data_IF_566368669601
#
_entry.id   IF_566368669601
#
_cell.length_a   1.000
_cell.length_b   1.000
_cell.length_c   1.000
_cell.angle_alpha   90.00
_cell.angle_beta   90.00
_cell.angle_gamma   90.00
#
_symmetry.space_group_name_H-M   'P 1'
#
loop_
_entity.id
_entity.type
_entity.pdbx_description
1 polymer ?
#
# COMPACT_ATOMS: atom_id res chain seq x y z
N UNK A 1 -26.25 11.36 9.01
CA UNK A 1 -25.77 12.10 10.25
C UNK A 1 -24.16 11.36 9.83
N UNK A 2 -23.93 10.26 10.35
CA UNK A 2 -22.39 9.33 10.27
C UNK A 2 -21.51 9.20 9.32
N UNK A 3 -22.40 8.94 7.89
CA UNK A 3 -21.57 8.81 6.75
C UNK A 3 -21.08 10.70 6.20
N UNK A 4 -21.89 11.38 6.83
CA UNK A 4 -21.61 12.88 6.67
C UNK A 4 -20.19 12.79 7.60
N UNK A 5 -19.95 12.42 9.01
CA UNK A 5 -18.40 12.43 10.12
C UNK A 5 -17.87 11.92 9.34
N UNK A 6 -17.83 10.82 8.90
CA UNK A 6 -16.60 9.84 8.24
C UNK A 6 -16.25 10.53 7.02
N UNK A 7 -17.29 11.56 6.13
CA UNK A 7 -16.74 12.07 5.17
C UNK A 7 -15.56 13.10 5.22
N UNK A 8 -16.38 14.00 6.41
CA UNK A 8 -15.77 15.17 7.16
C UNK A 8 -14.53 14.44 7.42
N UNK A 9 -14.12 13.48 7.64
CA UNK A 9 -13.16 12.98 9.02
C UNK A 9 -13.09 13.29 10.38
N UNK A 10 -14.26 12.89 10.62
CA UNK A 10 -14.72 13.12 11.83
C UNK A 10 -14.98 11.85 12.41
N UNK A 11 -14.38 10.82 12.07
CA UNK A 11 -15.17 9.31 12.59
C UNK A 11 -15.11 8.89 14.20
N UNK A 12 -14.54 9.81 14.87
CA UNK A 12 -15.16 9.29 16.52
C UNK A 12 -16.64 9.87 16.70
N UNK A 13 -17.04 10.56 15.77
CA UNK A 13 -18.36 10.80 15.94
C UNK A 13 -19.27 10.35 15.21
N UNK A 14 -18.77 9.69 14.40
CA UNK A 14 -19.86 8.69 13.65
C UNK A 14 -19.82 7.32 14.40
N UNK A 15 -19.10 7.11 15.80
CA UNK A 15 -18.60 5.81 16.24
C UNK A 15 -19.90 6.27 17.75
N UNK A 16 -19.36 7.62 18.42
CA UNK A 16 -20.41 7.80 19.10
C UNK A 16 -21.90 7.88 18.77
N UNK A 17 -22.54 8.42 17.41
CA UNK A 17 -23.64 8.39 17.40
C UNK A 17 -24.14 6.93 17.22
N UNK A 18 -23.59 5.67 17.07
CA UNK A 18 -23.70 4.72 16.81
C UNK A 18 -23.82 3.91 18.13
N UNK A 19 -23.10 4.83 19.50
CA UNK A 19 -23.20 3.53 20.67
C UNK A 19 -24.41 4.57 21.34
N UNK A 20 -25.22 5.60 20.48
CA UNK A 20 -26.85 5.71 21.07
C UNK A 20 -27.98 5.13 20.24
N UNK A 21 -27.29 4.41 18.91
CA UNK A 21 -28.48 3.60 18.58
C UNK A 21 -28.79 1.93 19.02
N UNK A 22 -29.79 2.31 19.44
CA UNK A 22 -30.17 0.55 20.34
C UNK A 22 -30.41 -0.54 19.30
N UNK A 23 -30.71 -0.50 17.87
CA UNK A 23 -30.96 -1.77 17.16
C UNK A 23 -30.15 -0.79 15.99
N UNK A 24 -28.63 -1.39 15.31
CA UNK A 24 -28.08 -0.81 14.19
C UNK A 24 -28.65 -1.95 12.97
N UNK A 25 -29.03 -1.22 11.97
CA UNK A 25 -29.18 -2.16 10.68
C UNK A 25 -28.08 -2.55 9.96
N UNK A 26 -28.09 -2.98 9.02
CA UNK A 26 -26.91 -3.05 7.82
C UNK A 26 -26.29 -1.89 6.99
N UNK A 27 -26.85 -0.68 6.82
CA UNK A 27 -26.40 0.03 6.90
C UNK A 27 -25.76 0.95 7.65
N UNK A 28 -25.88 0.64 8.55
CA UNK A 28 -25.25 1.49 10.27
C UNK A 28 -24.17 0.92 10.73
N UNK A 29 -24.33 -0.76 10.56
CA UNK A 29 -23.37 -1.12 10.77
C UNK A 29 -21.91 -1.12 10.30
N UNK A 30 -22.42 -1.46 8.42
CA UNK A 30 -21.15 -1.03 7.37
C UNK A 30 -20.28 0.40 7.87
N UNK A 31 -21.57 1.53 7.84
CA UNK A 31 -20.83 2.69 7.84
C UNK A 31 -19.38 2.66 9.68
N UNK A 32 -20.29 1.92 10.54
CA UNK A 32 -19.37 1.99 11.82
C UNK A 32 -17.77 1.33 11.31
N UNK A 33 -18.01 0.10 10.64
CA UNK A 33 -17.06 -0.47 10.10
C UNK A 33 -16.08 0.52 9.18
N UNK A 34 -16.63 1.32 8.08
CA UNK A 34 -15.47 1.96 7.75
C UNK A 34 -15.03 2.83 8.47
N UNK A 35 -16.13 3.56 9.61
CA UNK A 35 -15.47 4.59 10.61
C UNK A 35 -14.14 3.96 11.16
N UNK A 36 -14.37 3.13 11.78
CA UNK A 36 -13.23 1.86 12.26
C UNK A 36 -11.71 1.99 11.55
N UNK A 37 -12.10 1.28 10.34
CA UNK A 37 -11.30 1.51 9.44
C UNK A 37 -10.49 2.77 8.80
N UNK A 38 -10.76 3.70 9.79
CA UNK A 38 -10.06 4.95 8.94
C UNK A 38 -9.91 5.51 10.20
N UNK A 39 -9.49 4.91 11.36
CA UNK A 39 -9.20 5.01 13.23
C UNK A 39 -7.96 4.15 12.98
N UNK A 40 -8.31 2.96 12.98
CA UNK A 40 -7.04 2.16 12.94
C UNK A 40 -6.10 1.72 14.53
N UNK A 41 -7.34 2.04 15.22
CA UNK A 41 -6.43 2.25 16.98
C UNK A 41 -7.23 0.89 17.75
N UNK A 42 -6.76 0.29 18.59
CA UNK A 42 -7.13 -0.73 19.62
C UNK A 42 -8.45 -0.35 20.50
N UNK A 43 -8.80 1.10 20.64
CA UNK A 43 -10.03 0.74 21.09
C UNK A 43 -11.48 0.72 20.00
N UNK A 44 -10.97 0.89 18.42
CA UNK A 44 -11.65 0.97 17.67
C UNK A 44 -12.10 -0.90 17.12
N UNK A 45 -10.54 -1.53 17.40
CA UNK A 45 -10.14 -2.71 17.30
C UNK A 45 -11.00 -3.66 18.55
N UNK A 46 -11.95 -3.40 19.89
CA UNK A 46 -12.06 -3.73 20.75
C UNK A 46 -13.67 -3.66 20.64
N UNK A 47 -14.43 -2.19 20.13
CA UNK A 47 -15.57 -2.03 19.41
C UNK A 47 -15.87 -2.59 18.44
N UNK A 48 -15.26 -3.04 17.68
CA UNK A 48 -15.30 -3.89 16.09
C UNK A 48 -15.30 -5.78 16.63
N UNK A 49 -14.45 -5.80 17.71
CA UNK A 49 -14.61 -7.56 18.24
C UNK A 49 -16.06 -7.08 19.15
N UNK A 50 -16.86 -6.47 19.88
CA UNK A 50 -17.73 -6.15 20.60
C UNK A 50 -18.86 -6.43 19.79
N UNK A 51 -18.96 -5.67 18.64
CA UNK A 51 -19.83 -5.28 17.77
C UNK A 51 -19.99 -6.66 16.64
N UNK A 52 -19.14 -6.95 16.21
CA UNK A 52 -19.22 -8.33 15.83
C UNK A 52 -19.87 -9.60 16.65
N UNK A 53 -19.31 -9.86 17.56
CA UNK A 53 -20.03 -10.63 18.76
C UNK A 53 -21.40 -10.52 19.24
N UNK A 54 -22.12 -9.40 18.80
CA UNK A 54 -23.34 -9.29 19.06
C UNK A 54 -24.52 -9.66 17.10
N UNK A 55 -23.76 -9.47 16.61
CA UNK A 55 -24.46 -9.58 14.91
C UNK A 55 -24.88 -10.83 14.77
N UNK A 56 -26.49 -10.91 14.18
CA UNK A 56 -26.81 -11.89 13.84
C UNK A 56 -25.74 -12.54 12.73
N UNK A 57 -25.84 -14.04 12.53
CA UNK A 57 -24.97 -14.74 11.28
C UNK A 57 -25.64 -14.57 10.40
N UNK A 58 -26.79 -14.27 9.95
CA UNK A 58 -27.47 -13.43 8.43
C UNK A 58 -26.52 -12.59 8.58
N UNK A 59 -26.15 -11.25 9.17
CA UNK A 59 -25.12 -10.19 8.73
C UNK A 59 -23.90 -10.66 7.87
N UNK A 60 -23.34 -11.90 8.21
CA UNK A 60 -22.30 -12.64 8.18
C UNK A 60 -22.17 -13.03 6.68
N UNK A 61 -23.68 -13.61 5.80
CA UNK A 61 -23.93 -13.90 4.82
C UNK A 61 -24.09 -12.95 3.47
N UNK A 62 -23.71 -11.40 4.01
CA UNK A 62 -23.88 -10.72 3.45
C UNK A 62 -22.26 -10.21 2.82
N UNK A 63 -21.80 -10.17 1.57
CA UNK A 63 -20.51 -9.93 1.30
C UNK A 63 -20.23 -8.62 1.31
N UNK A 64 -20.89 -7.76 1.43
CA UNK A 64 -20.31 -6.44 1.09
C UNK A 64 -20.13 -6.18 3.06
N UNK A 65 -20.80 -6.62 3.87
CA UNK A 65 -20.62 -6.14 4.80
C UNK A 65 -19.51 -7.07 5.94
N UNK A 66 -19.24 -8.08 5.23
CA UNK A 66 -17.60 -8.93 5.18
C UNK A 66 -16.66 -8.49 4.55
N UNK A 67 -16.60 -7.76 3.56
CA UNK A 67 -15.26 -7.16 3.04
C UNK A 67 -15.24 -5.77 4.40
N UNK A 68 -16.32 -5.08 4.25
CA UNK A 68 -16.31 -3.83 5.12
C UNK A 68 -15.55 -4.22 6.46
N UNK A 69 -15.91 -5.17 7.49
CA UNK A 69 -15.24 -6.06 8.66
C UNK A 69 -13.61 -6.20 8.31
N UNK A 70 -14.09 -7.16 7.20
CA UNK A 70 -12.80 -7.65 6.87
C UNK A 70 -11.33 -6.39 6.97
N UNK A 71 -11.57 -5.38 5.99
CA UNK A 71 -10.80 -4.48 5.89
C UNK A 71 -10.71 -3.43 7.13
N UNK A 72 -11.97 -3.24 8.48
CA UNK A 72 -11.67 -2.79 9.81
C UNK A 72 -10.87 -3.37 10.23
N UNK A 73 -10.98 -4.94 10.34
CA UNK A 73 -10.32 -5.33 11.15
C UNK A 73 -8.47 -5.74 10.87
N UNK A 74 -8.32 -5.83 9.47
CA UNK A 74 -7.02 -5.39 8.78
C UNK A 74 -5.89 -3.76 9.31
N UNK A 75 -7.30 -2.63 8.81
CA UNK A 75 -6.91 -1.20 9.11
C UNK A 75 -6.43 -1.42 10.78
N UNK A 76 -6.77 -2.49 11.44
CA UNK A 76 -6.82 -2.39 13.23
C UNK A 76 -5.55 -3.74 13.54
N UNK A 77 -4.79 -4.01 12.66
CA UNK A 77 -4.00 -4.87 13.05
C UNK A 77 -4.09 -6.23 13.23
N UNK A 78 -5.21 -6.47 12.93
CA UNK A 78 -6.38 -7.72 13.64
C UNK A 78 -6.17 -8.77 11.66
N UNK A 79 -5.04 -8.75 11.21
CA UNK A 79 -5.09 -10.10 10.31
C UNK A 79 -5.32 -11.40 10.55
N UNK A 80 -5.55 -11.63 11.66
CA UNK A 80 -5.60 -13.52 11.90
C UNK A 80 -7.44 -13.30 12.10
N UNK A 81 -8.11 -12.33 12.84
CA UNK A 81 -9.37 -12.46 12.97
C UNK A 81 -10.00 -12.01 11.20
N UNK A 82 -9.43 -11.29 10.84
CA UNK A 82 -9.66 -10.78 9.00
C UNK A 82 -9.59 -12.54 8.19
N UNK A 83 -8.71 -13.15 8.47
CA UNK A 83 -8.52 -14.07 8.15
C UNK A 83 -9.67 -15.59 8.33
N UNK A 84 -10.07 -15.55 9.37
CA UNK A 84 -11.16 -16.75 10.20
C UNK A 84 -12.18 -15.65 9.92
N UNK A 85 -12.55 -14.72 9.30
CA UNK A 85 -14.11 -14.27 8.72
C UNK A 85 -13.73 -14.75 7.34
N UNK A 86 -12.66 -14.34 6.62
CA UNK A 86 -12.52 -14.84 5.35
C UNK A 86 -12.59 -16.38 4.86
N UNK A 87 -12.50 -17.56 5.80
CA UNK A 87 -12.38 -18.80 5.46
C UNK A 87 -13.50 -19.01 5.66
N UNK A 88 -14.53 -18.49 6.76
CA UNK A 88 -15.58 -18.95 7.39
C UNK A 88 -16.76 -18.21 6.14
N UNK A 89 -16.42 -17.67 5.18
CA UNK A 89 -17.50 -17.11 4.10
C UNK A 89 -18.03 -18.17 3.06
N UNK A 90 -18.69 -18.31 3.14
CA UNK A 90 -19.83 -18.90 1.88
C UNK A 90 -19.39 -18.40 0.90
N UNK A 91 -19.69 -17.06 0.69
CA UNK A 91 -19.70 -16.71 -0.56
C UNK A 91 -18.35 -15.70 -0.75
N UNK A 92 -17.14 -16.37 -1.41
CA UNK A 92 -16.16 -15.19 -1.48
C UNK A 92 -16.46 -14.72 -3.17
N UNK A 93 -15.93 -12.66 -3.23
CA UNK A 93 -16.32 -11.93 -4.17
C UNK A 93 -15.49 -11.61 -4.39
N UNK A 94 -14.81 -11.04 -5.47
CA UNK A 94 -13.36 -10.40 -5.75
C UNK A 94 -12.94 -9.34 -5.06
N UNK A 95 -14.35 -8.51 -4.62
CA UNK A 95 -13.75 -7.42 -3.31
C UNK A 95 -12.97 -8.08 -2.15
N UNK A 96 -13.49 -9.40 -1.59
CA UNK A 96 -13.41 -10.21 0.00
C UNK A 96 -12.11 -10.42 -0.78
N UNK A 97 -11.67 -11.23 -1.42
CA UNK A 97 -10.75 -11.71 -2.05
C UNK A 97 -8.90 -10.25 -1.76
N UNK A 98 -9.66 -9.47 -2.73
CA UNK A 98 -9.00 -8.00 -2.76
C UNK A 98 -8.18 -7.19 -1.53
N UNK A 99 -9.06 -7.42 -0.70
CA UNK A 99 -9.37 -7.12 0.96
C UNK A 99 -8.69 -7.27 1.89
N UNK A 100 -8.24 -8.97 1.29
CA UNK A 100 -7.11 -9.71 2.40
C UNK A 100 -6.48 -9.51 1.56
N UNK A 101 -5.99 -9.84 0.34
CA UNK A 101 -4.76 -9.16 -0.37
C UNK A 101 -4.08 -8.24 0.17
N UNK A 102 -5.17 -7.42 -0.01
CA UNK A 102 -4.29 -5.98 0.76
C UNK A 102 -3.58 -6.06 1.96
N UNK A 103 -4.46 -6.97 2.89
CA UNK A 103 -4.22 -6.82 4.22
C UNK A 103 -2.64 -8.04 4.28
N UNK A 104 -3.04 -8.73 3.88
CA UNK A 104 -1.39 -9.92 3.44
C UNK A 104 0.10 -8.50 3.05
N UNK A 105 -0.41 -8.12 1.83
CA UNK A 105 0.33 -6.84 1.36
C UNK A 105 1.21 -6.03 2.96
N UNK A 106 -0.09 -5.34 3.78
CA UNK A 106 0.08 -4.49 4.60
C UNK A 106 1.02 -5.37 5.78
N UNK A 107 0.73 -6.66 5.82
CA UNK A 107 1.64 -7.33 6.83
C UNK A 107 2.83 -8.01 6.45
N UNK A 108 3.41 -7.70 5.41
CA UNK A 108 4.65 -8.27 4.79
C UNK A 108 4.58 -10.16 4.23
N UNK A 109 3.15 -10.18 4.21
CA UNK A 109 2.49 -12.01 4.02
C UNK A 109 2.44 -11.58 2.59
N UNK A 110 3.71 -11.37 1.54
CA UNK A 110 3.32 -11.65 0.15
C UNK A 110 3.66 -13.04 -0.55
N UNK A 111 3.87 -14.06 0.31
CA UNK A 111 3.30 -15.41 -0.08
C UNK A 111 1.81 -15.71 0.09
N UNK A 112 1.37 -15.38 1.11
CA UNK A 112 -0.22 -15.78 1.30
C UNK A 112 -1.06 -14.79 -0.10
N UNK A 113 -0.76 -13.50 -0.14
CA UNK A 113 -1.11 -12.75 -1.18
C UNK A 113 -0.96 -13.39 -2.79
N UNK A 114 -0.35 -14.00 -3.36
CA UNK A 114 0.46 -15.15 -4.23
C UNK A 114 -0.31 -15.99 -4.07
N UNK A 115 -0.13 -16.78 -3.42
CA UNK A 115 -1.30 -17.88 -2.95
C UNK A 115 -2.68 -18.00 -3.54
N UNK A 116 -3.39 -16.59 -2.57
CA UNK A 116 -4.74 -15.98 -2.77
C UNK A 116 -4.82 -15.75 -4.19
N UNK A 117 -4.09 -15.10 -4.75
CA UNK A 117 -4.41 -14.75 -6.41
C UNK A 117 -4.34 -16.41 -7.03
N UNK A 118 -3.45 -16.93 -6.58
CA UNK A 118 -3.11 -18.44 -7.38
C UNK A 118 -4.37 -19.19 -7.33
N UNK A 119 -5.46 -18.79 -5.90
CA UNK A 119 -6.79 -19.23 -5.73
C UNK A 119 -7.59 -19.07 -6.76
N UNK A 120 -7.72 -17.68 -6.96
CA UNK A 120 -8.84 -16.96 -7.73
C UNK A 120 -8.33 -17.48 -9.47
N UNK A 121 -7.22 -17.98 -9.69
CA UNK A 121 -7.27 -18.22 -10.66
C UNK A 121 -7.50 -19.67 -11.36
N UNK A 122 -7.11 -20.71 -10.50
CA UNK A 122 -7.02 -22.25 -10.22
C UNK A 122 -8.38 -22.80 -9.52
N UNK A 123 -9.81 -21.55 -9.59
CA UNK A 123 -11.13 -21.99 -9.72
C UNK A 123 -11.69 -22.15 -10.66
N UNK A 124 -11.04 -22.95 -11.35
CA UNK A 124 -11.86 -24.01 -12.17
C UNK A 124 -13.06 -24.83 -11.87
N UNK A 125 -13.47 -25.43 -12.65
CA UNK A 125 -15.07 -26.22 -12.42
C UNK A 125 -14.58 -27.60 -12.01
N UNK A 126 -14.58 -27.73 -10.42
CA UNK A 126 -14.93 -28.96 -9.81
C UNK A 126 -16.45 -29.38 -10.65
N UNK A 127 -16.37 -29.91 -11.66
CA UNK A 127 -17.88 -30.71 -12.04
C UNK A 127 -18.59 -31.62 -11.45
N UNK A 128 -17.85 -32.08 -10.36
CA UNK A 128 -18.69 -32.94 -9.17
C UNK A 128 -19.10 -31.94 -7.86
N UNK A 129 -20.00 -31.39 -7.96
CA UNK A 129 -21.19 -31.62 -7.08
C UNK A 129 -22.35 -30.97 -7.56
N UNK A 130 -23.76 -31.18 -7.47
CA UNK A 130 -24.44 -30.62 -8.28
C UNK A 130 -25.41 -29.19 -7.31
N UNK A 131 -25.71 -28.04 -8.22
CA UNK A 131 -26.79 -26.99 -7.49
C UNK A 131 -26.16 -26.01 -7.16
N UNK A 132 -25.38 -25.45 -6.96
CA UNK A 132 -24.72 -24.44 -6.58
C UNK A 132 -23.99 -24.02 -7.96
N UNK A 133 -24.36 -22.75 -8.83
CA UNK A 133 -23.47 -22.14 -9.65
C UNK A 133 -22.14 -20.98 -8.63
N UNK A 134 -21.17 -21.66 -8.69
CA UNK A 134 -20.06 -21.22 -8.06
C UNK A 134 -19.81 -20.47 -9.10
N UNK A 135 -19.72 -18.90 -8.89
CA UNK A 135 -19.01 -17.93 -10.51
C UNK A 135 -17.68 -18.01 -10.53
N UNK A 136 -16.82 -18.66 -11.72
CA UNK A 136 -16.14 -18.62 -11.86
C UNK A 136 -15.25 -17.33 -11.80
N UNK A 137 -14.48 -16.93 -10.52
CA UNK A 137 -13.93 -15.45 -10.34
C UNK A 137 -13.19 -15.00 -11.35
N UNK A 138 -11.95 -15.77 -12.46
CA UNK A 138 -11.18 -15.69 -12.67
C UNK A 138 -11.44 -15.30 -14.32
N UNK A 139 -12.51 -15.65 -14.53
CA UNK A 139 -13.26 -15.05 -16.33
C UNK A 139 -13.80 -13.83 -15.93
N UNK A 140 -14.19 -13.35 -14.38
CA UNK A 140 -14.83 -11.98 -14.45
C UNK A 140 -13.33 -10.93 -14.32
N UNK A 141 -12.41 -11.73 -13.44
CA UNK A 141 -11.43 -10.56 -13.05
C UNK A 141 -10.67 -10.34 -14.85
N UNK A 142 -10.81 -11.16 -15.80
CA UNK A 142 -10.51 -10.83 -17.13
C UNK A 142 -10.98 -10.00 -18.34
N UNK A 143 -12.69 -10.35 -17.67
CA UNK A 143 -13.63 -9.83 -18.94
C UNK A 143 -14.09 -8.46 -18.09
N UNK A 144 -14.34 -8.04 -16.89
CA UNK A 144 -15.02 -6.80 -16.45
C UNK A 144 -13.83 -5.80 -16.33
N UNK A 145 -13.87 -4.34 -16.10
CA UNK A 145 -13.02 -3.36 -15.94
C UNK A 145 -13.57 -2.34 -14.85
N UNK A 146 -13.63 -3.56 -13.58
CA UNK A 146 -13.77 -2.20 -12.77
C UNK A 146 -12.59 -1.85 -11.46
N UNK A 147 -13.05 -1.01 -10.60
CA UNK A 147 -12.25 -0.29 -9.62
C UNK A 147 -11.25 -1.62 -8.92
N UNK A 148 -12.29 -2.54 -8.47
CA UNK A 148 -12.38 -3.35 -7.64
C UNK A 148 -10.72 -4.78 -8.24
N UNK A 149 -11.51 -5.03 -9.33
CA UNK A 149 -10.70 -6.24 -10.29
C UNK A 149 -9.29 -5.65 -10.27
N UNK A 150 -9.08 -4.36 -10.57
CA UNK A 150 -7.60 -3.17 -10.86
C UNK A 150 -6.85 -3.84 -9.28
N UNK A 151 -8.02 -3.59 -8.47
CA UNK A 151 -7.59 -3.96 -6.59
C UNK A 151 -7.00 -4.92 -6.84
N UNK A 152 -6.79 -6.01 -7.31
CA UNK A 152 -6.65 -7.83 -6.76
C UNK A 152 -5.35 -7.46 -7.72
N UNK A 153 -4.92 -6.75 -8.93
CA UNK A 153 -3.72 -6.83 -9.47
C UNK A 153 -2.58 -5.82 -9.11
N UNK A 154 -2.95 -4.75 -8.57
CA UNK A 154 -2.09 -4.16 -7.66
C UNK A 154 -1.69 -4.51 -6.32
N UNK A 155 -2.81 -5.69 -5.70
CA UNK A 155 -2.07 -6.31 -4.85
C UNK A 155 -0.95 -7.43 -4.99
N UNK A 156 -1.28 -8.17 -5.90
CA UNK A 156 -0.36 -9.26 -6.73
C UNK A 156 0.91 -8.68 -7.12
N UNK A 157 0.89 -7.12 -7.33
CA UNK A 157 2.37 -6.94 -8.02
C UNK A 157 2.97 -6.13 -6.93
N UNK A 158 2.23 -5.56 -5.86
CA UNK A 158 2.59 -5.17 -4.46
C UNK A 158 3.23 -6.31 -3.66
N UNK A 159 3.04 -7.59 -3.57
CA UNK A 159 3.36 -8.72 -2.86
C UNK A 159 4.73 -9.31 -3.93
N UNK A 160 4.74 -9.52 -5.20
CA UNK A 160 5.68 -9.53 -5.98
C UNK A 160 7.02 -8.57 -5.71
N UNK A 161 6.71 -6.99 -5.78
CA UNK A 161 7.71 -6.03 -4.92
C UNK A 161 8.47 -6.51 -3.75
N UNK A 162 7.62 -6.90 -3.02
CA UNK A 162 7.73 -6.86 -1.56
C UNK A 162 9.20 -8.91 -1.86
N UNK A 163 8.82 -9.65 -2.51
CA UNK A 163 9.49 -10.74 -2.67
C UNK A 163 11.21 -10.40 -3.58
N UNK A 164 11.19 -9.67 -4.63
CA UNK A 164 11.88 -8.99 -5.24
C UNK A 164 12.72 -10.18 -6.17
N UNK A 165 12.13 -11.48 -6.25
CA UNK A 165 12.73 -12.53 -6.90
C UNK A 165 11.89 -12.69 -8.37
N UNK A 166 12.71 -12.05 -9.57
CA UNK A 166 12.97 -12.23 -10.60
C UNK A 166 11.93 -12.99 -11.30
N UNK A 167 12.89 -14.38 -11.47
CA UNK A 167 11.60 -15.44 -12.19
C UNK A 167 10.27 -15.15 -11.72
N UNK A 168 9.57 -15.32 -10.51
CA UNK A 168 8.51 -15.27 -9.71
C UNK A 168 7.90 -13.95 -10.47
N UNK A 169 8.51 -12.52 -10.34
CA UNK A 169 7.73 -11.82 -11.11
C UNK A 169 7.64 -11.81 -12.78
N UNK A 170 8.28 -11.96 -13.39
CA UNK A 170 8.16 -12.75 -14.93
C UNK A 170 7.26 -14.14 -15.24
N UNK A 171 7.09 -14.63 -14.50
CA UNK A 171 6.06 -15.87 -14.06
C UNK A 171 4.50 -15.23 -13.73
N UNK A 172 4.17 -13.83 -12.73
CA UNK A 172 3.13 -13.82 -12.78
C UNK A 172 2.93 -12.61 -13.13
N UNK A 173 3.54 -11.62 -13.72
CA UNK A 173 3.64 -10.97 -14.70
C UNK A 173 2.44 -10.96 -15.89
N UNK A 174 3.01 -12.09 -16.08
CA UNK A 174 2.40 -12.89 -17.81
C UNK A 174 0.58 -13.08 -17.71
N UNK A 175 0.13 -13.22 -16.25
CA UNK A 175 -1.15 -13.38 -15.98
C UNK A 175 -1.95 -11.90 -16.01
N UNK A 176 -1.24 -10.89 -16.17
CA UNK A 176 -1.94 -9.66 -15.86
C UNK A 176 -2.57 -9.27 -16.79
N UNK A 177 -3.60 -8.53 -17.60
CA UNK A 177 -4.20 -8.32 -18.93
C UNK A 177 -3.28 -7.13 -19.67
N UNK A 178 -3.02 -7.42 -20.60
CA UNK A 178 -2.84 -5.94 -21.29
C UNK A 178 -3.50 -4.69 -21.34
N UNK A 179 -4.73 -5.08 -21.33
CA UNK A 179 -4.81 -4.07 -20.99
C UNK A 179 -5.26 -2.73 -20.19
N UNK A 180 -5.17 -3.67 -18.86
CA UNK A 180 -4.82 -2.74 -17.71
C UNK A 180 -3.04 -1.88 -17.59
N UNK A 181 -2.90 -2.46 -18.45
CA UNK A 181 -1.34 -1.83 -18.61
C UNK A 181 -1.15 -0.10 -18.12
N UNK A 182 -2.15 0.30 -19.07
CA UNK A 182 -2.25 1.55 -19.14
C UNK A 182 -2.83 2.40 -18.39
N UNK A 183 -3.00 2.04 -17.06
CA UNK A 183 -3.64 2.58 -16.11
C UNK A 183 -2.17 2.92 -14.52
N UNK A 184 -2.64 4.34 -14.91
CA UNK A 184 -0.51 4.66 -14.10
C UNK A 184 -0.71 3.78 -12.79
N UNK A 185 -1.56 3.63 -12.62
CA UNK A 185 -2.10 2.91 -10.87
C UNK A 185 -0.92 1.67 -10.81
N UNK A 186 -1.20 0.82 -12.41
CA UNK A 186 -0.52 -0.30 -12.41
C UNK A 186 0.97 0.02 -13.14
N UNK A 187 1.40 0.96 -13.82
CA UNK A 187 2.75 1.04 -14.47
C UNK A 187 3.36 1.26 -13.20
N UNK A 188 2.87 2.24 -12.13
CA UNK A 188 3.74 2.54 -11.18
C UNK A 188 4.19 1.59 -10.01
N UNK A 189 2.96 0.68 -9.78
CA UNK A 189 3.33 -0.72 -9.00
C UNK A 189 4.66 -1.24 -9.79
N UNK A 190 4.15 -1.65 -11.34
CA UNK A 190 4.96 -2.60 -11.91
C UNK A 190 6.73 -2.29 -12.11
N UNK A 191 6.72 -0.29 -12.20
CA UNK A 191 7.95 0.20 -11.88
C UNK A 191 8.72 -0.14 -10.41
N UNK A 192 7.78 0.16 -9.23
CA UNK A 192 9.01 -0.55 -8.37
C UNK A 192 9.19 -2.15 -8.00
N UNK A 193 8.03 -2.63 -8.52
CA UNK A 193 8.47 -4.64 -8.67
C UNK A 193 9.50 -4.47 -9.38
N UNK A 194 9.48 -3.71 -11.03
CA UNK A 194 10.76 -4.38 -11.52
C UNK A 194 12.18 -3.63 -10.95
N UNK A 195 12.19 -2.87 -10.32
CA UNK A 195 13.19 -2.10 -9.44
C UNK A 195 13.56 -2.80 -8.04
N UNK A 196 12.27 -3.59 -7.67
CA UNK A 196 13.22 -4.31 -6.76
C UNK A 196 13.39 -5.91 -6.70
N UNK A 197 13.44 -6.37 -8.23
CA UNK A 197 13.41 -7.53 -9.02
C UNK A 197 14.62 -7.41 -9.79
N UNK A 198 15.57 -5.92 -9.66
CA UNK A 198 16.60 -6.00 -10.17
C UNK A 198 16.75 -5.36 -11.70
N UNK A 199 15.53 -5.57 -12.20
CA UNK A 199 14.86 -5.17 -13.71
C UNK A 199 14.63 -3.62 -14.35
N UNK A 200 15.86 -3.07 -13.78
CA UNK A 200 15.82 -1.21 -14.03
C UNK A 200 15.88 -1.10 -15.72
N UNK A 201 15.74 -2.20 -16.99
CA UNK A 201 15.03 -2.07 -18.08
C UNK A 201 13.57 -2.11 -18.30
N UNK A 202 12.80 -3.10 -17.71
CA UNK A 202 11.29 -2.83 -17.75
C UNK A 202 10.84 -2.22 -16.97
N UNK A 203 11.25 -1.81 -16.10
CA UNK A 203 10.60 -0.39 -15.32
C UNK A 203 10.75 0.69 -16.12
N UNK A 204 12.10 1.17 -17.17
CA UNK A 204 12.27 2.25 -17.76
C UNK A 204 11.47 1.68 -18.94
N UNK A 205 11.39 0.74 -19.54
CA UNK A 205 10.53 0.49 -20.41
C UNK A 205 8.85 0.57 -20.15
N UNK A 206 8.53 0.49 -19.27
CA UNK A 206 7.12 1.30 -18.64
C UNK A 206 7.19 2.61 -18.58
N UNK A 207 8.04 3.19 -17.71
CA UNK A 207 7.80 4.74 -17.68
C UNK A 207 7.99 5.43 -18.91
N UNK A 208 8.77 5.19 -20.03
CA UNK A 208 9.08 5.67 -20.99
C UNK A 208 7.55 5.84 -22.10
N UNK A 209 6.76 4.60 -21.52
CA UNK A 209 5.76 4.56 -22.79
C UNK A 209 4.30 5.22 -21.31
N UNK A 210 4.80 5.86 -20.72
CA UNK A 210 3.25 6.57 -20.11
C UNK A 210 3.59 7.52 -20.41
N UNK A 211 2.17 8.25 -20.91
CA UNK A 211 1.89 9.34 -21.63
C UNK A 211 1.95 10.69 -21.24
N UNK A 212 1.91 10.83 -19.81
CA UNK A 212 2.53 11.55 -18.64
C UNK A 212 2.79 10.90 -17.60
N UNK A 213 4.08 10.96 -17.24
CA UNK A 213 4.21 9.92 -15.57
C UNK A 213 3.72 10.97 -14.41
N UNK A 214 2.89 10.53 -13.28
CA UNK A 214 2.76 11.50 -12.28
C UNK A 214 3.84 11.22 -11.28
N UNK A 215 3.56 12.00 -9.98
CA UNK A 215 4.27 12.24 -9.09
C UNK A 215 4.76 11.11 -8.47
N UNK A 216 3.88 9.80 -8.60
CA UNK A 216 4.27 8.77 -8.07
C UNK A 216 5.20 8.12 -9.18
N UNK A 217 4.90 7.47 -10.58
CA UNK A 217 5.58 7.09 -11.27
C UNK A 217 7.26 7.69 -11.30
N UNK A 218 7.21 8.95 -11.76
CA UNK A 218 8.94 9.73 -11.18
C UNK A 218 9.50 9.27 -9.96
N UNK A 219 8.96 9.42 -9.20
CA UNK A 219 9.53 9.05 -7.74
C UNK A 219 9.80 7.24 -7.71
N UNK A 220 8.92 6.41 -8.31
CA UNK A 220 9.39 5.09 -8.26
C UNK A 220 10.23 4.68 -9.46
N UNK A 221 10.57 5.33 -10.41
CA UNK A 221 11.47 5.25 -11.03
C UNK A 221 12.95 5.74 -10.66
N UNK A 222 13.22 7.01 -9.91
CA UNK A 222 14.10 7.33 -9.29
C UNK A 222 14.68 6.10 -7.92
N UNK A 223 13.59 6.07 -7.50
CA UNK A 223 13.76 4.45 -6.60
C UNK A 223 14.36 3.84 -6.96
N UNK A 224 13.52 2.94 -8.36
CA UNK A 224 14.16 1.72 -9.06
C UNK A 224 16.07 2.10 -9.27
N UNK A 225 16.25 3.31 -9.98
CA UNK A 225 17.82 3.38 -10.25
C UNK A 225 18.49 3.37 -9.04
N UNK A 226 18.16 3.95 -7.84
CA UNK A 226 18.20 3.91 -6.52
C UNK A 226 18.91 2.66 -5.95
N UNK A 227 17.67 2.04 -5.87
CA UNK A 227 17.56 0.63 -5.54
C UNK A 227 18.92 -0.58 -6.57
N UNK A 228 19.34 -0.27 -7.70
CA UNK A 228 20.51 -0.50 -8.50
C UNK A 228 21.67 0.35 -8.87
N UNK A 229 22.12 1.08 -7.79
CA UNK A 229 23.49 1.72 -7.81
C UNK A 229 23.39 2.33 -9.36
N UNK A 230 22.30 3.15 -9.56
CA UNK A 230 22.10 4.04 -11.07
C UNK A 230 21.94 5.45 -9.94
N UNK A 231 22.80 5.79 -9.04
CA UNK A 231 22.44 7.20 -8.82
C UNK A 231 22.64 8.17 -9.71
N UNK A 232 23.64 8.43 -10.87
CA UNK A 232 23.53 9.32 -11.44
C UNK A 232 22.27 10.22 -12.70
N UNK A 233 21.66 8.58 -12.81
CA UNK A 233 20.54 8.17 -13.58
C UNK A 233 19.17 8.86 -12.62
N UNK A 234 19.48 8.47 -11.64
CA UNK A 234 18.38 8.49 -10.42
C UNK A 234 18.26 10.39 -10.42
N UNK A 235 19.43 10.98 -10.20
CA UNK A 235 19.62 12.54 -10.15
C UNK A 235 19.40 13.19 -11.74
N UNK A 236 19.53 12.64 -12.68
CA UNK A 236 19.23 13.01 -13.61
C UNK A 236 17.64 12.99 -13.86
N UNK A 237 17.12 12.05 -13.55
CA UNK A 237 15.89 12.16 -14.35
C UNK A 237 15.21 12.82 -12.60
N UNK A 238 15.38 12.95 -11.25
CA UNK A 238 14.96 14.01 -10.49
C UNK A 238 15.44 15.15 -11.12
N UNK A 239 16.52 15.58 -11.58
CA UNK A 239 16.57 17.04 -11.77
C UNK A 239 15.61 17.67 -13.29
N UNK A 240 15.04 16.21 -14.17
CA UNK A 240 13.93 16.70 -15.29
C UNK A 240 12.56 16.92 -14.38
N UNK A 241 12.14 16.33 -13.19
CA UNK A 241 10.65 16.04 -12.67
C UNK A 241 10.34 17.24 -12.41
N UNK A 242 9.02 17.36 -12.77
CA UNK A 242 8.09 18.68 -12.92
C UNK A 242 8.37 19.02 -10.78
N UNK A 243 8.63 20.43 -10.58
CA UNK A 243 8.91 20.83 -9.81
C UNK A 243 7.86 20.35 -8.77
N UNK A 244 6.49 21.02 -9.07
CA UNK A 244 5.33 20.60 -8.28
C UNK A 244 4.78 18.85 -8.40
N UNK A 245 5.88 18.44 -8.58
CA UNK A 245 5.17 16.48 -8.31
C UNK A 245 6.71 16.56 -6.94
N UNK A 246 7.63 17.32 -6.60
CA UNK A 246 8.80 17.06 -5.92
C UNK A 246 8.07 16.91 -4.29
N UNK A 247 8.08 15.60 -3.32
CA UNK A 247 7.91 15.68 -2.31
C UNK A 247 9.20 15.12 -1.17
N UNK A 248 8.77 15.44 0.09
CA UNK A 248 9.91 14.13 1.16
C UNK A 248 10.26 13.02 0.66
N UNK A 249 9.73 12.24 -0.23
CA UNK A 249 9.76 10.76 -0.29
C UNK A 249 10.85 10.90 -1.80
N UNK A 250 10.31 11.65 -2.41
CA UNK A 250 11.30 11.90 -3.83
C UNK A 250 12.62 12.49 -3.26
N UNK A 251 12.64 13.31 -2.26
CA UNK A 251 14.05 13.77 -1.66
C UNK A 251 15.02 12.44 -1.14
N UNK A 252 14.08 11.37 -0.46
CA UNK A 252 14.72 10.40 0.16
C UNK A 252 15.01 9.73 -1.11
N UNK A 253 14.00 9.40 -1.56
CA UNK A 253 14.88 8.57 -2.60
C UNK A 253 16.50 8.75 -3.71
N UNK A 254 16.33 10.15 -4.37
CA UNK A 254 17.23 10.93 -4.50
C UNK A 254 18.19 10.56 -3.93
N UNK A 255 17.96 10.86 -2.66
CA UNK A 255 19.55 11.09 -1.48
C UNK A 255 20.07 9.69 -1.07
N UNK A 256 18.81 8.90 -1.01
CA UNK A 256 19.24 6.97 -1.15
C UNK A 256 20.41 7.17 -2.38
N UNK A 257 19.71 6.96 -3.33
CA UNK A 257 20.21 6.70 -4.99
C UNK A 257 22.05 7.51 -5.18
N UNK A 258 22.09 8.29 -3.86
CA UNK A 258 22.95 9.09 -4.09
C UNK A 258 24.06 8.57 -2.91
N UNK A 259 23.72 8.47 -1.87
CA UNK A 259 24.07 7.40 -0.79
C UNK A 259 24.56 5.84 -1.22
N UNK A 260 23.88 5.30 -2.04
CA UNK A 260 23.97 3.97 -2.35
C UNK A 260 25.02 3.96 -3.34
N UNK A 261 25.58 5.35 -4.62
CA UNK A 261 26.22 5.42 -5.16
C UNK A 261 27.71 6.60 -4.95
N UNK A 262 28.01 6.73 -3.80
CA UNK A 262 29.20 8.06 -3.64
C UNK A 262 28.81 8.95 -3.96
N UNK A 263 27.76 9.68 -4.21
CA UNK A 263 27.46 10.94 -4.48
C UNK A 263 27.29 11.87 -3.87
N UNK A 264 27.80 11.76 -2.69
CA UNK A 264 28.14 12.43 -1.44
C UNK A 264 28.11 14.27 -1.82
N UNK A 265 28.80 14.64 -2.75
CA UNK A 265 28.77 16.23 -3.23
C UNK A 265 27.55 16.56 -3.78
N UNK A 266 26.73 15.94 -4.32
CA UNK A 266 25.61 15.93 -5.59
C UNK A 266 24.29 15.72 -3.84
N UNK A 267 24.45 14.93 -3.27
CA UNK A 267 23.72 14.56 -1.88
C UNK A 267 23.75 16.12 -0.82
N UNK A 268 24.93 16.67 -0.76
CA UNK A 268 24.54 17.89 -0.18
C UNK A 268 24.41 18.68 -0.79
N UNK A 269 24.44 19.00 -1.95
CA UNK A 269 23.74 20.24 -2.74
C UNK A 269 22.23 19.88 -3.10
N UNK A 270 21.50 18.82 -3.21
CA UNK A 270 20.34 18.85 -3.18
C UNK A 270 19.87 19.15 -1.66
N UNK A 271 20.26 18.44 -0.45
CA UNK A 271 19.88 18.69 0.48
C UNK A 271 19.65 19.95 1.00
N UNK A 272 20.97 21.10 0.73
CA UNK A 272 20.81 22.08 0.74
C UNK A 272 20.01 23.30 0.30
N UNK A 273 19.70 22.57 -0.87
CA UNK A 273 18.08 23.39 -1.77
C UNK A 273 16.78 23.02 -1.39
N UNK A 274 16.81 22.60 -0.27
CA UNK A 274 15.71 21.99 0.52
C UNK A 274 14.97 23.01 1.73
N UNK A 275 14.43 23.98 0.81
CA UNK A 275 13.54 24.95 2.06
C UNK A 275 13.24 24.27 3.39
N UNK A 276 12.12 23.61 2.91
CA UNK A 276 11.68 22.85 4.53
C UNK A 276 11.95 21.34 4.66
N UNK A 277 13.02 21.04 5.49
CA UNK A 277 13.64 19.68 5.23
C UNK A 277 12.44 19.14 6.56
N UNK A 278 12.03 18.01 6.51
CA UNK A 278 11.45 17.21 7.63
C UNK A 278 12.61 16.16 8.14
N UNK A 279 12.43 15.24 9.62
CA UNK A 279 13.28 14.89 10.18
C UNK A 279 13.19 13.28 8.92
N UNK A 280 12.53 12.84 8.00
CA UNK A 280 12.62 11.48 7.77
C UNK A 280 14.21 12.52 6.15
N UNK A 281 14.24 13.56 5.69
CA UNK A 281 14.60 14.06 4.60
C UNK A 281 16.40 14.03 6.14
N UNK A 282 16.49 15.09 6.82
CA UNK A 282 17.98 14.46 7.84
C UNK A 282 18.03 13.55 7.94
N UNK A 283 17.58 12.37 8.55
CA UNK A 283 17.80 10.85 8.78
C UNK A 283 18.45 10.40 7.93
N UNK A 284 17.84 10.60 6.68
CA UNK A 284 18.32 9.84 4.94
C UNK A 284 19.76 10.65 4.72
N UNK A 285 19.77 12.03 5.38
CA UNK A 285 21.20 12.29 4.69
C UNK A 285 22.13 12.38 5.89
N UNK A 286 22.06 12.24 6.86
CA UNK A 286 22.44 11.38 8.20
C UNK A 286 23.40 10.33 7.26
N UNK A 287 22.79 9.00 7.23
CA UNK A 287 23.24 7.99 6.59
C UNK A 287 23.66 8.41 5.43
N UNK A 288 23.46 8.55 4.72
CA UNK A 288 24.11 8.80 3.63
C UNK A 288 25.84 9.63 3.82
N UNK A 289 25.63 10.62 4.49
CA UNK A 289 26.92 10.97 5.54
C UNK A 289 27.62 9.90 6.34
N UNK A 290 27.44 8.62 6.63
CA UNK A 290 27.50 7.97 7.71
C UNK A 290 28.79 7.12 6.91
N UNK A 291 27.65 6.36 5.72
CA UNK A 291 28.21 5.73 4.91
C UNK A 291 29.36 6.74 3.95
N UNK A 292 29.79 7.63 3.95
CA UNK A 292 30.94 8.45 3.37
C UNK A 292 31.64 8.24 4.37
N UNK A 293 31.58 8.52 5.82
CA UNK A 293 32.47 8.11 6.71
C UNK A 293 32.75 10.00 7.10
N UNK A 294 31.85 10.78 6.46
CA UNK A 294 31.75 12.03 6.93
C UNK A 294 30.90 12.50 8.14
N UNK A 295 31.55 12.04 8.96
CA UNK A 295 31.27 11.61 10.45
C UNK A 295 30.85 13.08 11.10
N UNK A 296 32.17 13.77 11.31
CA UNK A 296 31.43 15.44 11.77
C UNK A 296 30.29 16.41 11.42
N UNK A 297 30.24 16.16 10.08
CA UNK A 297 29.10 17.01 9.54
C UNK A 297 27.22 16.17 9.79
N UNK A 298 28.13 14.91 9.98
CA UNK A 298 26.66 13.78 10.42
C UNK A 298 26.43 14.44 11.69
N UNK A 299 27.08 14.64 12.82
CA UNK A 299 27.47 15.06 14.32
C UNK A 299 26.73 16.27 14.17
N UNK A 300 27.22 17.34 13.60
CA UNK A 300 27.20 18.62 13.49
C UNK A 300 25.24 18.86 13.29
N UNK A 301 24.76 18.31 11.95
CA UNK A 301 23.50 17.65 11.33
C UNK A 301 22.54 17.33 12.75
N UNK A 302 23.07 16.54 13.57
CA UNK A 302 22.66 16.04 14.58
C UNK A 302 21.70 17.10 15.67
N UNK A 303 23.04 17.62 16.03
CA UNK A 303 22.97 18.94 16.76
C UNK A 303 22.11 19.62 16.30
N UNK A 304 21.83 20.06 15.51
CA UNK A 304 21.33 21.04 14.45
C UNK A 304 19.41 20.81 14.56
N UNK A 305 19.67 19.34 14.26
CA UNK A 305 18.25 19.01 14.24
C UNK A 305 17.61 18.66 15.73
N UNK A 306 18.32 18.41 16.67
CA UNK A 306 18.15 18.25 18.13
C UNK A 306 17.51 19.72 18.51
N UNK A 307 18.36 20.37 18.60
CA UNK A 307 18.22 21.84 18.69
C UNK A 307 17.07 22.28 18.11
N UNK A 308 16.71 22.49 17.26
CA UNK A 308 15.20 23.13 16.29
C UNK A 308 14.17 22.08 16.95
N UNK A 309 14.48 21.03 17.30
CA UNK A 309 13.33 19.75 17.72
C UNK A 309 13.62 19.00 18.91
N UNK A 310 13.86 20.26 19.97
CA UNK A 310 14.19 19.44 21.45
C UNK A 310 12.56 18.21 22.12
N UNK A 311 12.92 17.59 22.25
CA UNK A 311 12.65 16.31 22.64
C UNK A 311 10.90 17.06 23.49
N UNK A 312 10.19 16.64 23.86
CA UNK A 312 9.19 16.86 24.70
C UNK A 312 9.63 16.89 25.87
N UNK A 313 9.18 17.54 26.65
CA UNK A 313 9.87 17.46 28.41
C UNK A 313 9.29 16.07 28.86
N UNK A 314 9.99 15.90 29.59
CA UNK A 314 9.68 14.19 30.25
C UNK A 314 8.12 14.78 30.92
N UNK A 315 6.74 13.96 31.26
CA UNK A 315 6.09 14.00 31.97
C UNK A 315 6.27 13.43 33.20
N UNK A 316 6.42 14.16 33.82
CA UNK A 316 7.06 14.51 35.36
C UNK A 316 5.58 14.22 36.60
#
# INVERSE_FOLDING_TARGET
>A
MMKGYIKNNQPEKAIDLFNEIINPNQVIINLLFSACAHIGTDQTLNLLKKVSSNIPISFYKNPYILTSLVNALIECDDIKHAQILFEKSTVKTLPLYATMMKGYVINDMASKAIDLFNKIDNDQPNIENNNEKKSNLFPILKTDINEENIGIYICLIKALSQIGILPICQLMVKRIPTFILNYHRIQNALIDMWGKAGCVNEAKRIFEIMSQPDQIGYTAMINCYGLNGMGIQAVELFRKMPKKFINDLTYVCVLNACSHSGLVNIARSIFNDIQNKTEIIFTTYIDCLSRAAAFEESFQLIIEFERNNPPAAPLY
#
